data_IF_485041182693
#
_entry.id   IF_485041182693
#
_cell.length_a   1.000
_cell.length_b   1.000
_cell.length_c   1.000
_cell.angle_alpha   90.00
_cell.angle_beta   90.00
_cell.angle_gamma   90.00
#
_symmetry.space_group_name_H-M   'P 1'
#
loop_
_entity.id
_entity.type
_entity.pdbx_description
1 polymer ?
#
# COMPACT_ATOMS: atom_id res chain seq x y z
N UNK A 1 -0.98 8.09 -9.96
CA UNK A 1 -0.31 7.09 -10.59
C UNK A 1 0.86 7.26 -10.65
N UNK A 2 1.27 8.62 -11.04
CA UNK A 2 2.70 8.77 -12.31
C UNK A 2 3.84 8.74 -11.29
N UNK A 3 3.79 9.56 -10.19
CA UNK A 3 4.91 9.37 -8.97
C UNK A 3 5.02 7.72 -8.50
N UNK A 4 3.79 7.05 -7.91
CA UNK A 4 3.89 6.01 -7.63
C UNK A 4 4.72 4.50 -8.62
N UNK A 5 4.86 5.19 -9.73
CA UNK A 5 4.84 4.67 -10.49
C UNK A 5 6.74 4.89 -10.88
N UNK A 6 6.98 6.02 -10.63
CA UNK A 6 8.42 6.25 -10.57
C UNK A 6 8.97 5.79 -8.89
N UNK A 7 8.76 5.85 -8.10
CA UNK A 7 9.06 4.99 -6.80
C UNK A 7 9.07 3.46 -7.02
N UNK A 8 8.45 3.05 -7.77
CA UNK A 8 8.47 1.67 -8.15
C UNK A 8 9.44 1.13 -8.89
N UNK A 9 9.79 2.08 -10.14
CA UNK A 9 11.16 1.48 -10.83
C UNK A 9 12.06 1.81 -9.70
N UNK A 10 12.52 3.11 -9.22
CA UNK A 10 13.30 3.48 -8.35
C UNK A 10 13.84 2.60 -7.39
N UNK A 11 12.95 1.95 -6.63
CA UNK A 11 13.03 0.35 -5.95
C UNK A 11 13.52 -0.33 -7.06
N UNK A 12 12.53 -1.14 -7.96
CA UNK A 12 14.01 -2.20 -8.73
C UNK A 12 14.84 -1.73 -8.88
N UNK A 13 15.27 -0.60 -9.47
CA UNK A 13 16.78 -0.44 -9.22
C UNK A 13 17.89 -0.56 -8.52
N UNK A 14 17.32 -0.02 -7.28
CA UNK A 14 18.35 -0.23 -5.77
C UNK A 14 17.60 -1.97 -5.53
N UNK A 15 17.03 -2.54 -6.32
CA UNK A 15 16.52 -4.06 -5.49
C UNK A 15 16.13 -3.96 -4.19
N UNK A 16 15.50 -2.82 -4.37
CA UNK A 16 14.35 -3.22 -2.93
C UNK A 16 13.14 -3.83 -3.48
N UNK A 17 12.79 -4.51 -2.75
CA UNK A 17 11.97 -5.60 -2.64
C UNK A 17 10.41 -4.59 -2.99
N UNK A 18 9.43 -5.31 -4.04
CA UNK A 18 8.42 -4.57 -4.40
C UNK A 18 7.54 -5.69 -4.32
N UNK A 19 5.94 -4.71 -3.19
CA UNK A 19 4.76 -5.70 -3.20
C UNK A 19 3.71 -4.93 -3.53
N UNK A 20 2.82 -5.56 -4.37
CA UNK A 20 1.43 -5.13 -4.35
C UNK A 20 0.68 -5.84 -3.60
N UNK A 21 -0.13 -5.21 -3.04
CA UNK A 21 -0.92 -5.71 -1.82
C UNK A 21 -2.67 -5.05 -2.71
N UNK A 22 -3.25 -5.83 -3.22
CA UNK A 22 -4.14 -5.69 -3.88
C UNK A 22 -5.61 -6.24 -3.79
N UNK A 23 -6.85 -5.60 -3.27
CA UNK A 23 -8.12 -6.32 -3.02
C UNK A 23 -8.65 -7.68 -3.86
N UNK A 24 -9.02 -8.55 -3.47
CA UNK A 24 -8.75 -9.53 -3.76
C UNK A 24 -10.01 -10.56 -3.07
N UNK A 25 -11.47 -9.80 -2.88
CA UNK A 25 -12.65 -10.03 -2.80
C UNK A 25 -13.73 -11.61 -3.37
N UNK A 26 -13.95 -11.68 -2.38
CA UNK A 26 -14.77 -13.15 -2.99
C UNK A 26 -16.23 -12.64 -3.29
N UNK A 27 -16.86 -12.81 -4.30
CA UNK A 27 -17.85 -12.15 -4.24
C UNK A 27 -18.60 -13.16 -3.71
N UNK A 28 -20.10 -12.39 -3.64
CA UNK A 28 -21.52 -12.82 -2.68
C UNK A 28 -21.48 -13.67 -1.27
N UNK A 29 -19.84 -13.20 -0.45
CA UNK A 29 -19.50 -14.23 0.28
C UNK A 29 -18.62 -12.88 1.24
N UNK A 30 -17.96 -11.55 0.96
CA UNK A 30 -16.89 -10.53 1.46
C UNK A 30 -17.87 -9.36 2.11
N UNK A 31 -18.52 -9.54 3.26
CA UNK A 31 -19.45 -8.05 3.61
C UNK A 31 -18.78 -6.68 3.00
N UNK A 32 -17.38 -6.66 2.36
CA UNK A 32 -16.88 -5.43 2.78
C UNK A 32 -17.48 -4.81 1.15
N UNK A 33 -18.13 -5.72 0.29
CA UNK A 33 -18.37 -5.49 -0.75
C UNK A 33 -20.47 -5.09 -0.72
N UNK A 34 -20.69 -5.07 0.48
CA UNK A 34 -22.18 -4.82 0.94
C UNK A 34 -21.92 -3.12 1.32
N UNK A 35 -20.89 -2.43 1.60
CA UNK A 35 -20.54 -1.17 2.25
C UNK A 35 -20.31 -0.19 1.04
N UNK A 36 -19.16 -0.54 -0.45
CA UNK A 36 -18.92 0.02 -1.18
C UNK A 36 -19.00 -0.73 -2.31
N UNK A 37 -20.34 -1.92 -2.95
CA UNK A 37 -20.47 -2.48 -4.08
C UNK A 37 -19.70 -3.34 -4.28
N UNK A 38 -19.61 -4.02 -5.41
CA UNK A 38 -18.16 -4.78 -5.93
C UNK A 38 -17.39 -4.22 -6.82
N UNK A 39 -16.20 -4.56 -6.22
CA UNK A 39 -14.81 -3.87 -6.51
C UNK A 39 -13.62 -4.74 -5.98
N UNK A 40 -12.69 -4.83 -6.78
CA UNK A 40 -11.20 -6.24 -6.75
C UNK A 40 -11.99 -7.26 -6.40
N UNK A 41 -12.59 -7.84 -7.08
CA UNK A 41 -12.84 -9.50 -6.98
C UNK A 41 -11.92 -10.22 -7.55
N UNK A 42 -11.52 -11.28 -6.72
CA UNK A 42 -10.54 -12.05 -7.28
C UNK A 42 -10.44 -12.67 -8.73
N UNK A 43 -10.10 -12.85 -9.54
CA UNK A 43 -9.74 -13.67 -10.46
C UNK A 43 -10.19 -12.21 -11.48
N UNK A 44 -10.31 -11.36 -11.64
CA UNK A 44 -10.67 -10.23 -12.53
C UNK A 44 -9.62 -9.03 -12.69
N UNK A 45 -9.40 -8.39 -13.59
CA UNK A 45 -8.58 -7.30 -13.72
C UNK A 45 -8.42 -6.23 -12.96
N UNK A 46 -9.70 -6.15 -12.29
CA UNK A 46 -10.04 -4.98 -10.93
C UNK A 46 -9.13 -5.40 -9.93
N UNK A 47 -8.62 -6.68 -9.61
CA UNK A 47 -8.10 -7.44 -8.69
C UNK A 47 -6.46 -7.36 -8.80
N UNK A 48 -5.98 -6.62 -9.71
CA UNK A 48 -4.77 -6.72 -10.20
C UNK A 48 -4.03 -5.24 -10.01
N UNK A 49 -2.58 -5.48 -10.06
CA UNK A 49 -2.21 -4.16 -9.92
C UNK A 49 -2.14 -3.33 -10.94
N UNK A 50 -2.19 -1.81 -11.10
CA UNK A 50 -2.42 -1.13 -12.19
C UNK A 50 -1.41 -1.52 -13.97
N UNK A 51 -1.65 -1.68 -14.86
CA UNK A 51 -1.10 -2.17 -16.12
C UNK A 51 0.31 -1.27 -16.14
N UNK A 52 0.26 0.16 -15.62
CA UNK A 52 1.43 1.24 -15.70
C UNK A 52 2.45 1.00 -14.79
N UNK A 53 2.42 -0.36 -13.89
CA UNK A 53 3.49 -0.46 -12.88
C UNK A 53 4.29 -1.81 -13.77
N UNK A 54 3.66 -2.23 -14.56
CA UNK A 54 4.13 -3.23 -15.37
C UNK A 54 4.99 -4.47 -14.71
N UNK A 55 4.05 -4.78 -13.51
CA UNK A 55 4.13 -6.22 -12.99
C UNK A 55 5.28 -7.28 -13.39
N UNK A 56 6.54 -7.45 -12.62
CA UNK A 56 7.63 -8.57 -13.11
C UNK A 56 7.62 -9.23 -12.61
N UNK A 57 8.20 -10.76 -12.84
CA UNK A 57 8.75 -11.86 -11.76
C UNK A 57 9.28 -11.75 -9.92
N UNK A 58 9.66 -10.76 -10.41
CA UNK A 58 11.10 -10.08 -9.28
C UNK A 58 9.87 -9.57 -7.71
N UNK A 59 8.56 -9.17 -8.89
CA UNK A 59 7.51 -8.47 -7.64
C UNK A 59 6.82 -9.43 -6.76
N UNK A 60 6.33 -9.09 -5.61
CA UNK A 60 5.33 -9.54 -4.55
C UNK A 60 4.02 -9.16 -4.79
N UNK A 61 3.08 -10.29 -5.11
CA UNK A 61 1.46 -9.94 -4.88
C UNK A 61 1.17 -10.32 -3.32
N UNK A 62 0.43 -9.91 -2.58
CA UNK A 62 -0.03 -10.60 -1.54
C UNK A 62 -1.88 -9.67 -1.91
N UNK A 63 -2.56 -10.54 -2.44
CA UNK A 63 -3.87 -9.99 -2.72
C UNK A 63 -4.89 -10.15 -1.02
N UNK A 64 -5.69 -9.22 -0.80
CA UNK A 64 -6.32 -9.30 0.74
C UNK A 64 -7.63 -8.77 0.50
N UNK A 65 -8.15 -8.96 1.57
CA UNK A 65 -9.78 -9.45 1.43
C UNK A 65 -10.20 -8.33 2.78
N UNK A 66 -9.60 -7.39 3.09
CA UNK A 66 -9.35 -5.96 4.01
C UNK A 66 -8.91 -5.17 4.01
N UNK A 67 -8.92 -3.94 4.45
CA UNK A 67 -8.12 -2.64 3.92
C UNK A 67 -6.97 -2.78 4.02
N UNK A 68 -6.62 -3.76 5.69
CA UNK A 68 -5.28 -3.67 5.51
C UNK A 68 -4.53 -4.87 4.96
N UNK A 69 -3.36 -4.28 3.91
CA UNK A 69 -2.37 -5.19 3.74
C UNK A 69 -1.66 -6.83 4.65
N UNK A 70 -1.57 -6.77 5.98
CA UNK A 70 -1.72 -7.00 6.87
C UNK A 70 -2.90 -8.26 7.27
N UNK A 71 -3.74 -7.81 7.29
CA UNK A 71 -4.70 -8.81 7.95
C UNK A 71 -5.27 -9.67 6.85
N UNK A 72 -5.07 -10.69 7.79
CA UNK A 72 -5.16 -12.53 7.35
C UNK A 72 -4.32 -12.78 5.92
N UNK A 73 -2.98 -12.01 5.58
CA UNK A 73 -2.20 -12.24 4.75
C UNK A 73 -1.09 -12.90 5.31
N UNK A 74 -0.10 -13.14 4.03
CA UNK A 74 1.20 -13.51 4.35
C UNK A 74 2.06 -12.13 4.52
N UNK A 75 1.64 -10.93 4.43
CA UNK A 75 2.96 -9.93 4.05
C UNK A 75 3.50 -9.38 5.50
N UNK A 76 3.40 -10.01 6.74
CA UNK A 76 4.34 -9.58 7.78
C UNK A 76 5.50 -10.95 8.11
N UNK A 77 4.67 -12.25 7.07
CA UNK A 77 5.87 -13.09 7.55
C UNK A 77 6.28 -12.83 6.00
N UNK A 78 5.98 -12.24 5.30
CA UNK A 78 7.14 -12.12 3.80
C UNK A 78 8.33 -10.91 3.93
N UNK A 79 7.40 -10.09 4.82
CA UNK A 79 8.39 -8.66 5.22
C UNK A 79 9.71 -9.12 6.11
N UNK A 80 9.42 -10.19 6.80
CA UNK A 80 10.05 -11.10 7.78
C UNK A 80 11.20 -11.70 7.43
N UNK A 81 11.03 -12.39 6.05
CA UNK A 81 12.11 -13.14 5.54
C UNK A 81 12.91 -12.64 4.55
N UNK A 82 12.35 -11.10 4.11
CA UNK A 82 12.89 -10.16 3.17
C UNK A 82 13.94 -9.68 4.31
N UNK A 83 13.83 -9.28 5.62
CA UNK A 83 14.81 -9.26 6.41
C UNK A 83 14.40 -7.15 6.87
N UNK A 84 12.89 -6.91 6.11
CA UNK A 84 12.97 -5.29 5.99
C UNK A 84 12.54 -4.88 7.32
N UNK A 85 12.48 -4.10 7.69
CA UNK A 85 12.38 -3.37 8.85
C UNK A 85 11.84 -2.05 8.60
N UNK A 86 11.44 -1.46 7.41
CA UNK A 86 11.25 -0.34 7.15
C UNK A 86 10.39 0.10 5.73
N UNK A 87 9.23 0.25 5.64
CA UNK A 87 8.28 0.50 4.55
C UNK A 87 8.24 1.70 4.30
N UNK A 88 8.15 1.92 2.61
CA UNK A 88 7.74 2.82 1.29
C UNK A 88 5.80 2.48 1.40
N UNK A 89 5.42 3.09 1.79
CA UNK A 89 3.96 3.15 1.65
C UNK A 89 3.06 3.92 0.91
N UNK A 90 2.19 3.82 0.05
CA UNK A 90 1.46 4.70 -0.53
C UNK A 90 0.60 3.67 -1.60
N UNK A 91 -0.82 4.43 -2.09
CA UNK A 91 -1.86 4.08 -2.97
C UNK A 91 -3.21 4.33 -2.63
N UNK A 92 -3.85 3.49 -2.46
CA UNK A 92 -5.34 4.29 -2.41
C UNK A 92 -6.18 3.52 -1.49
N UNK A 93 -7.00 3.80 -0.89
CA UNK A 93 -7.65 4.73 -0.69
C UNK A 93 -6.54 5.30 0.59
N UNK A 94 -6.25 6.64 0.81
CA UNK A 94 -5.40 7.28 1.49
C UNK A 94 -5.95 6.76 3.38
N UNK A 95 -7.22 7.44 3.24
CA UNK A 95 -8.23 7.50 4.96
C UNK A 95 -8.90 5.99 4.96
N UNK A 96 -8.04 4.81 4.24
CA UNK A 96 -8.93 3.57 4.00
C UNK A 96 -7.74 2.05 4.25
N UNK A 97 -7.61 1.76 3.36
CA UNK A 97 -6.48 0.70 2.86
C UNK A 97 -4.90 1.10 3.33
N UNK A 98 -4.48 2.61 2.91
CA UNK A 98 -3.57 3.17 3.36
C UNK A 98 -3.49 3.05 4.99
N UNK A 99 -4.48 3.76 5.75
CA UNK A 99 -4.17 3.90 7.01
C UNK A 99 -4.31 3.03 7.67
N UNK A 100 -5.26 1.74 7.15
CA UNK A 100 -5.45 0.50 8.30
C UNK A 100 -3.88 -0.05 7.88
N UNK A 101 -3.29 -0.10 6.89
CA UNK A 101 -2.20 -0.70 6.64
C UNK A 101 -1.15 -0.14 7.04
N UNK A 102 -0.83 1.22 7.42
CA UNK A 102 -0.12 1.79 8.23
C UNK A 102 -0.17 1.84 10.09
N UNK A 103 -1.23 1.27 10.14
CA UNK A 103 -1.46 1.10 11.45
C UNK A 103 -0.97 -0.50 11.77
N UNK A 104 -1.88 -0.90 11.30
CA UNK A 104 -1.18 -2.42 11.03
C UNK A 104 0.37 -2.63 11.12
N UNK A 105 1.18 -1.96 10.75
CA UNK A 105 2.69 -1.45 10.56
C UNK A 105 3.34 -0.97 11.86
N UNK A 106 2.56 -0.51 12.44
CA UNK A 106 3.16 0.44 13.38
C UNK A 106 2.72 -0.77 14.69
N UNK A 107 1.77 -1.64 14.62
CA UNK A 107 1.50 -2.31 15.74
C UNK A 107 2.50 -3.41 15.66
N UNK A 108 2.93 -3.87 14.53
CA UNK A 108 3.86 -4.74 14.14
C UNK A 108 5.70 -4.43 14.48
N UNK A 109 5.66 -3.05 14.50
CA UNK A 109 7.17 -2.25 15.13
C UNK A 109 7.68 -1.79 13.09
N UNK A 110 6.76 -1.96 12.62
CA UNK A 110 7.83 -1.84 10.92
C UNK A 110 7.95 -0.16 11.40
N UNK A 111 9.00 0.28 10.54
CA UNK A 111 8.76 1.80 10.59
C UNK A 111 8.25 2.29 9.08
N UNK A 112 8.03 3.02 8.80
CA UNK A 112 7.03 3.64 7.52
C UNK A 112 7.32 5.00 7.05
N UNK A 113 7.88 5.52 5.77
CA UNK A 113 8.08 6.67 4.66
C UNK A 113 6.66 6.84 3.86
N UNK A 114 5.91 7.70 3.84
CA UNK A 114 4.80 8.00 3.27
C UNK A 114 5.06 8.97 2.27
N UNK A 115 5.29 8.34 1.01
CA UNK A 115 5.43 9.86 0.07
C UNK A 115 3.94 10.29 -0.91
N UNK A 116 3.33 11.15 -0.06
CA UNK A 116 1.90 12.13 -0.38
C UNK A 116 1.64 12.25 -1.07
N UNK A 117 2.54 13.08 -2.35
CA UNK A 117 1.95 12.87 -3.81
C UNK A 117 1.32 11.59 -4.36
N UNK A 118 1.84 10.15 -3.91
CA UNK A 118 1.88 8.80 -4.25
C UNK A 118 0.63 8.25 -3.34
N UNK A 119 -0.10 8.78 -2.88
CA UNK A 119 -1.19 8.99 -2.24
C UNK A 119 -2.58 9.39 -2.40
N UNK A 120 -3.98 9.27 -2.71
CA UNK A 120 -4.88 9.65 -3.14
C UNK A 120 -6.27 9.08 -2.14
N UNK A 121 -7.00 9.82 -1.87
CA UNK A 121 -8.39 9.56 -1.07
C UNK A 121 -9.59 10.11 -2.02
N UNK A 122 -10.67 9.35 -2.02
CA UNK A 122 -11.46 9.26 -3.21
C UNK A 122 -13.12 9.14 -2.68
N UNK A 123 -12.93 8.36 -1.68
CA UNK A 123 -14.37 7.90 -0.81
C UNK A 123 -14.80 8.67 0.66
N UNK A 124 -13.62 9.41 1.49
CA UNK A 124 -13.81 9.63 2.66
C UNK A 124 -13.14 10.16 3.56
N UNK A 125 -13.57 11.68 3.81
CA UNK A 125 -12.80 12.67 4.47
C UNK A 125 -11.45 13.06 3.24
N UNK A 126 -10.78 13.94 3.82
CA UNK A 126 -9.69 14.84 2.75
C UNK A 126 -8.26 14.15 2.92
N UNK A 127 -7.45 14.25 2.15
CA UNK A 127 -6.24 13.55 2.32
C UNK A 127 -5.40 14.61 3.25
N UNK A 128 -6.00 15.33 3.45
CA UNK A 128 -4.41 16.26 4.85
C UNK A 128 -4.97 15.19 6.03
N UNK A 129 -6.04 14.56 6.37
CA UNK A 129 -6.27 14.23 7.03
C UNK A 129 -5.84 12.70 7.57
N UNK A 130 -5.65 11.54 6.75
CA UNK A 130 -4.97 10.73 6.61
C UNK A 130 -3.57 11.33 7.09
N UNK A 131 -2.74 11.92 5.82
CA UNK A 131 -1.53 12.15 6.40
C UNK A 131 -1.19 12.89 7.71
N UNK A 132 -1.83 13.78 7.70
CA UNK A 132 -1.81 13.87 9.29
C UNK A 132 -2.03 13.07 10.45
N UNK A 133 -2.61 11.73 10.59
CA UNK A 133 -3.02 10.60 11.05
C UNK A 133 -1.54 10.06 11.11
N UNK A 134 -0.86 9.62 9.93
CA UNK A 134 0.17 9.02 9.41
C UNK A 134 1.27 9.23 10.78
N UNK A 135 1.35 10.64 10.42
CA UNK A 135 2.76 11.35 11.26
C UNK A 135 2.55 11.13 12.45
N UNK A 136 0.98 11.95 12.81
CA UNK A 136 1.13 12.06 14.36
C UNK A 136 0.77 10.70 15.48
N UNK A 137 0.17 9.45 14.71
CA UNK A 137 -0.17 8.53 15.64
C UNK A 137 0.38 7.05 14.96
N UNK A 138 1.19 7.16 13.58
CA UNK A 138 1.62 6.05 13.30
C UNK A 138 3.39 6.09 13.38
N UNK A 139 3.99 7.63 13.69
CA UNK A 139 5.35 7.89 13.42
C UNK A 139 5.71 7.81 11.76
N UNK A 140 4.58 7.90 11.34
CA UNK A 140 5.00 7.87 9.30
C UNK A 140 5.92 8.98 9.19
N UNK A 141 7.07 8.69 8.97
CA UNK A 141 7.92 10.19 7.57
C UNK A 141 7.12 10.51 6.63
N UNK A 142 5.89 11.06 6.50
CA UNK A 142 5.29 11.93 5.41
C UNK A 142 6.30 12.73 4.74
N UNK A 143 6.22 12.75 3.59
CA UNK A 143 7.11 13.60 2.81
C UNK A 143 6.77 13.20 1.13
N UNK A 144 7.24 14.44 0.38
CA UNK A 144 7.33 14.55 -1.22
C UNK A 144 7.71 13.44 -2.13
N UNK A 145 7.34 12.71 -3.45
CA UNK A 145 8.65 11.85 -4.58
C UNK A 145 9.46 12.19 -4.62
N UNK A 146 10.07 13.16 -4.67
CA UNK A 146 11.22 13.87 -4.96
C UNK A 146 11.96 13.84 -4.04
N UNK A 147 11.83 14.19 -2.73
CA UNK A 147 12.12 14.11 -1.56
C UNK A 147 12.85 12.69 -0.93
N UNK A 148 11.86 11.81 -1.07
CA UNK A 148 12.02 10.33 -1.64
C UNK A 148 12.92 9.71 -2.22
N UNK A 149 13.01 10.16 -3.68
CA UNK A 149 13.67 9.54 -4.63
C UNK A 149 15.49 10.24 -4.12
N UNK A 150 15.09 11.40 -3.71
CA UNK A 150 16.96 12.20 -3.59
C UNK A 150 17.49 11.54 -2.37
N UNK A 151 16.73 10.39 -1.45
CA UNK A 151 16.91 9.68 -0.34
C UNK A 151 17.25 8.60 -0.39
N UNK A 152 17.17 7.84 -1.72
CA UNK A 152 17.07 6.64 -2.29
C UNK A 152 18.20 6.52 -3.16
N UNK A 153 19.78 5.97 -2.34
CA UNK A 153 21.02 5.94 -2.62
C UNK A 153 21.03 4.50 -3.44
#
# INVERSE_FOLDING_TARGET
VKNAVKIVNRGRELNIPVIFSCDAHIKGLDKELELWGEHGIRGTEAAKPLAAFHVTEKDFLVPKRRYSGFYQTDLDLLLKELGVDTLIAFGADTNICVLQTLASAYYLGYKTIVPADACGTFLIGKQEDGLNYFSRCYDSRVIDTETLLNSLK
#
